data_IF_299314666610
#
_entry.id   IF_299314666610
#
_cell.length_a   1.000
_cell.length_b   1.000
_cell.length_c   1.000
_cell.angle_alpha   90.00
_cell.angle_beta   90.00
_cell.angle_gamma   90.00
#
_symmetry.space_group_name_H-M   'P 1'
#
loop_
_entity.id
_entity.type
_entity.pdbx_description
1 polymer ?
#
# COMPACT_ATOMS: atom_id res chain seq x y z
N UNK A 1 -21.31 -32.09 -12.68
CA UNK A 1 -20.28 -31.82 -13.81
C UNK A 1 -18.67 -31.11 -12.79
N UNK A 2 -18.15 -32.01 -13.05
CA UNK A 2 -16.61 -32.14 -12.79
C UNK A 2 -15.75 -31.05 -13.46
N UNK A 3 -15.41 -29.88 -13.55
CA UNK A 3 -14.54 -29.05 -14.06
C UNK A 3 -12.81 -29.78 -13.81
N UNK A 4 -12.73 -30.45 -14.85
CA UNK A 4 -11.25 -30.51 -15.22
C UNK A 4 -10.45 -29.41 -15.83
N UNK A 5 -9.78 -28.78 -14.76
CA UNK A 5 -8.67 -27.78 -15.51
C UNK A 5 -7.68 -28.64 -15.83
N UNK A 6 -7.25 -28.56 -17.08
CA UNK A 6 -6.40 -28.57 -18.19
C UNK A 6 -5.05 -27.68 -17.32
N UNK A 7 -4.15 -28.54 -17.09
CA UNK A 7 -2.51 -28.01 -16.83
C UNK A 7 -2.00 -27.89 -18.11
N UNK A 8 -1.92 -26.60 -18.34
CA UNK A 8 -0.56 -26.47 -19.38
C UNK A 8 0.54 -26.10 -18.88
N UNK A 9 1.45 -27.30 -18.82
CA UNK A 9 2.82 -27.33 -18.76
C UNK A 9 3.85 -26.65 -19.30
N UNK A 10 4.47 -26.02 -19.35
CA UNK A 10 5.16 -24.97 -20.32
C UNK A 10 6.85 -24.98 -19.32
N UNK A 11 7.48 -26.42 -19.92
CA UNK A 11 9.07 -26.08 -19.83
C UNK A 11 9.44 -25.75 -18.85
N UNK A 12 9.46 -26.73 -17.19
CA UNK A 12 10.75 -26.13 -16.32
C UNK A 12 10.79 -24.65 -15.60
N UNK A 13 9.64 -23.75 -15.85
CA UNK A 13 9.20 -22.95 -14.64
C UNK A 13 7.60 -23.17 -13.97
N UNK A 14 7.87 -23.54 -12.60
CA UNK A 14 6.19 -23.68 -11.53
C UNK A 14 6.12 -22.40 -11.75
N UNK A 15 5.27 -21.94 -13.05
CA UNK A 15 4.32 -20.66 -12.56
C UNK A 15 3.32 -20.96 -11.72
N UNK A 16 3.19 -21.72 -10.61
CA UNK A 16 2.05 -21.43 -9.48
C UNK A 16 2.33 -20.32 -8.49
N UNK A 17 2.30 -18.95 -9.55
CA UNK A 17 1.61 -17.74 -8.61
C UNK A 17 0.75 -18.07 -7.91
N UNK A 18 0.74 -18.49 -7.08
CA UNK A 18 -0.81 -18.86 -6.40
C UNK A 18 -1.26 -17.22 -6.30
N UNK A 19 -3.20 -17.63 -6.91
CA UNK A 19 -3.94 -16.65 -6.65
C UNK A 19 -3.99 -15.83 -5.16
N UNK A 20 -3.53 -17.36 -4.39
CA UNK A 20 -3.84 -16.78 -3.17
C UNK A 20 -2.63 -16.01 -2.02
N UNK A 21 -1.31 -16.30 -2.78
CA UNK A 21 -0.17 -15.79 -2.05
C UNK A 21 0.00 -14.02 -2.72
N UNK A 22 -0.60 -14.01 -4.31
CA UNK A 22 -0.92 -12.83 -4.40
C UNK A 22 -1.86 -11.19 -4.18
N UNK A 23 -2.68 -12.26 -3.74
CA UNK A 23 -3.96 -11.77 -2.74
C UNK A 23 -3.36 -11.47 -1.49
N UNK A 24 -2.71 -12.75 -0.77
CA UNK A 24 -2.17 -11.96 0.54
C UNK A 24 -1.11 -10.90 0.80
N UNK A 25 -0.03 -10.68 -0.08
CA UNK A 25 0.79 -9.80 -0.39
C UNK A 25 0.28 -8.71 -0.81
N UNK A 26 -0.86 -8.83 -1.34
CA UNK A 26 -1.72 -7.03 -1.97
C UNK A 26 -2.55 -6.65 -1.18
N UNK A 27 -2.91 -7.68 -0.04
CA UNK A 27 -3.37 -7.24 1.09
C UNK A 27 -2.29 -6.83 2.74
N UNK A 28 -1.48 -7.64 2.55
CA UNK A 28 -0.19 -7.13 3.41
C UNK A 28 0.01 -5.51 3.36
N UNK A 29 0.21 -5.21 1.89
CA UNK A 29 0.83 -4.14 1.48
C UNK A 29 -0.05 -2.69 1.64
N UNK A 30 -1.57 -3.46 0.93
CA UNK A 30 -2.69 -2.39 1.19
C UNK A 30 -3.13 -1.56 2.52
N UNK A 31 -2.36 -2.17 3.64
CA UNK A 31 -2.50 -1.34 4.75
C UNK A 31 -1.51 -0.22 5.01
N UNK A 32 -0.32 -0.22 4.71
CA UNK A 32 0.33 0.91 4.79
C UNK A 32 -0.07 2.26 3.78
N UNK A 33 -0.82 1.80 2.75
CA UNK A 33 -1.37 2.95 1.99
C UNK A 33 -2.35 3.78 2.81
N UNK A 34 -2.95 3.33 3.50
CA UNK A 34 -3.88 3.68 4.22
C UNK A 34 -3.65 4.92 5.37
N UNK A 35 -2.43 4.71 6.00
CA UNK A 35 -1.29 5.76 6.70
C UNK A 35 -0.72 6.80 5.91
N UNK A 36 -0.43 6.19 4.91
CA UNK A 36 0.35 7.60 4.13
C UNK A 36 -0.47 8.51 3.82
N UNK A 37 -1.65 8.10 2.89
CA UNK A 37 -2.49 9.23 2.36
C UNK A 37 -3.72 9.35 2.96
N UNK A 38 -3.80 10.83 3.26
CA UNK A 38 -5.27 11.18 4.18
C UNK A 38 -6.27 11.06 3.49
N UNK A 39 -7.12 10.48 4.18
CA UNK A 39 -8.99 10.40 3.31
C UNK A 39 -9.02 11.76 2.71
N UNK A 40 -9.33 12.09 1.29
CA UNK A 40 -9.32 13.07 0.58
C UNK A 40 -11.06 13.37 1.00
N UNK A 41 -10.97 14.44 2.27
CA UNK A 41 -12.28 15.03 2.62
C UNK A 41 -13.00 15.83 0.72
N UNK A 42 -13.86 14.70 1.03
CA UNK A 42 -15.14 14.98 -0.11
C UNK A 42 -15.72 16.32 0.02
N UNK A 43 -15.17 17.71 -0.16
CA UNK A 43 -15.49 18.71 -0.24
C UNK A 43 -16.87 19.35 -0.49
N UNK A 44 -17.89 18.24 -1.35
CA UNK A 44 -18.64 17.96 -2.34
C UNK A 44 -19.94 17.94 -1.28
N UNK A 45 -20.88 18.75 -1.35
CA UNK A 45 -22.28 18.81 -0.40
C UNK A 45 -23.03 17.35 -0.62
N UNK A 46 -23.66 16.77 0.04
CA UNK A 46 -24.43 15.48 -0.21
C UNK A 46 -25.36 15.60 -1.30
N UNK A 47 -25.61 16.72 -1.31
CA UNK A 47 -26.62 17.24 -3.08
C UNK A 47 -25.89 17.22 -4.21
N UNK A 48 -24.56 17.71 -3.87
CA UNK A 48 -23.34 17.25 -5.07
C UNK A 48 -23.06 16.23 -5.42
N UNK A 49 -22.49 15.28 -4.53
CA UNK A 49 -22.85 13.88 -4.57
C UNK A 49 -23.70 12.90 -5.53
N UNK A 50 -25.02 13.24 -4.65
CA UNK A 50 -26.08 12.88 -5.75
C UNK A 50 -26.34 13.11 -7.06
N UNK A 51 -26.12 14.42 -7.90
CA UNK A 51 -26.10 14.79 -8.82
C UNK A 51 -24.99 14.50 -9.81
N UNK A 52 -24.23 14.43 -9.23
CA UNK A 52 -22.43 13.45 -10.35
C UNK A 52 -23.28 12.22 -10.30
N UNK A 53 -23.74 11.40 -9.33
CA UNK A 53 -24.06 10.50 -9.84
C UNK A 53 -25.37 10.19 -10.47
N UNK A 54 -26.35 10.75 -10.44
CA UNK A 54 -27.36 10.69 -11.58
C UNK A 54 -26.84 11.37 -12.96
N UNK A 55 -26.22 12.55 -12.82
CA UNK A 55 -25.31 12.85 -14.36
C UNK A 55 -24.35 11.60 -15.21
N UNK A 56 -23.67 11.21 -14.26
CA UNK A 56 -22.98 10.30 -14.69
C UNK A 56 -23.63 9.15 -15.19
N UNK A 57 -24.40 8.95 -14.43
CA UNK A 57 -25.69 7.56 -14.82
C UNK A 57 -26.35 7.95 -15.99
N UNK A 58 -26.72 9.03 -16.03
CA UNK A 58 -27.50 9.46 -17.32
C UNK A 58 -26.96 9.08 -18.80
N UNK A 59 -25.19 9.91 -18.99
CA UNK A 59 -24.30 10.54 -19.67
C UNK A 59 -24.25 8.35 -20.22
N UNK A 60 -23.74 7.67 -18.93
CA UNK A 60 -23.47 6.36 -19.70
C UNK A 60 -24.88 5.92 -20.05
N UNK A 61 -25.63 6.10 -19.76
CA UNK A 61 -26.96 5.18 -20.34
C UNK A 61 -27.11 6.15 -21.67
N UNK A 62 -26.87 7.08 -22.11
CA UNK A 62 -26.83 7.75 -22.93
C UNK A 62 -25.86 7.07 -24.29
N UNK A 63 -24.81 6.82 -23.48
CA UNK A 63 -23.67 6.48 -24.35
C UNK A 63 -24.23 4.62 -24.86
N UNK A 64 -25.00 4.50 -23.58
CA UNK A 64 -24.93 2.41 -24.27
C UNK A 64 -26.72 2.82 -25.43
N UNK A 65 -27.35 3.40 -24.87
CA UNK A 65 -28.26 3.72 -25.89
C UNK A 65 -28.13 3.78 -27.61
N UNK A 66 -27.21 5.20 -27.96
CA UNK A 66 -26.77 5.45 -28.42
C UNK A 66 -25.83 4.28 -29.71
N UNK A 67 -25.05 3.41 -28.84
CA UNK A 67 -24.33 2.18 -29.16
C UNK A 67 -25.29 0.94 -29.58
N UNK A 68 -26.49 0.70 -28.76
CA UNK A 68 -27.49 -0.37 -29.72
C UNK A 68 -28.66 0.70 -30.82
N UNK A 69 -28.14 1.68 -30.70
CA UNK A 69 -29.46 2.70 -31.58
C UNK A 69 -28.50 2.22 -32.98
N UNK A 70 -27.12 2.35 -32.88
CA UNK A 70 -26.23 2.01 -33.96
C UNK A 70 -25.98 1.01 -34.72
N UNK A 71 -26.59 -0.29 -33.54
CA UNK A 71 -26.03 -1.61 -34.07
C UNK A 71 -27.17 -2.46 -34.19
N UNK A 72 -28.44 -1.85 -34.03
CA UNK A 72 -29.85 -2.55 -34.43
C UNK A 72 -30.32 -1.49 -35.15
N UNK A 73 -29.79 -0.05 -35.97
CA UNK A 73 -30.74 0.29 -36.62
C UNK A 73 -32.39 0.64 -36.35
N UNK A 74 -32.35 0.58 -35.17
CA UNK A 74 -34.09 0.87 -34.37
C UNK A 74 -34.25 1.20 -32.97
N UNK A 75 -34.23 2.54 -32.81
CA UNK A 75 -34.07 3.61 -32.04
C UNK A 75 -35.37 3.04 -30.83
N UNK A 76 -36.33 2.86 -31.17
CA UNK A 76 -37.61 2.03 -30.22
C UNK A 76 -37.10 1.16 -29.51
N UNK A 77 -36.45 -0.35 -30.39
CA UNK A 77 -35.81 -1.22 -29.37
C UNK A 77 -34.49 -1.42 -28.65
N UNK A 78 -33.45 -0.39 -29.51
CA UNK A 78 -32.29 0.31 -28.63
C UNK A 78 -32.62 0.72 -27.58
N UNK A 79 -34.06 1.46 -27.08
CA UNK A 79 -34.15 2.31 -25.87
C UNK A 79 -35.10 1.56 -24.90
N UNK A 80 -35.75 0.08 -24.71
CA UNK A 80 -36.17 -0.71 -24.53
C UNK A 80 -35.11 -1.25 -23.91
N UNK A 81 -34.16 -1.99 -24.53
CA UNK A 81 -33.09 -2.70 -24.37
C UNK A 81 -32.22 -1.87 -23.53
N UNK A 82 -31.77 -0.57 -23.46
CA UNK A 82 -30.59 0.36 -22.57
C UNK A 82 -31.53 0.38 -21.15
N UNK A 83 -32.93 0.65 -21.38
CA UNK A 83 -33.70 1.00 -20.40
C UNK A 83 -33.67 -0.81 -19.34
N UNK A 84 -34.01 -1.90 -19.58
CA UNK A 84 -33.44 -2.91 -19.10
C UNK A 84 -32.23 -2.84 -18.64
N UNK A 85 -31.18 -2.82 -19.51
CA UNK A 85 -29.83 -3.12 -19.35
C UNK A 85 -29.30 -2.10 -18.10
N UNK A 86 -29.93 -1.06 -17.77
CA UNK A 86 -29.87 0.29 -16.70
C UNK A 86 -30.76 -0.51 -15.32
N UNK A 87 -31.86 -0.75 -15.75
CA UNK A 87 -32.35 -1.45 -14.43
C UNK A 87 -31.55 -2.58 -13.72
N UNK A 88 -30.84 -3.31 -15.02
CA UNK A 88 -29.66 -4.57 -14.21
C UNK A 88 -28.47 -3.85 -13.28
N UNK A 89 -28.33 -3.16 -13.88
CA UNK A 89 -27.18 -2.10 -13.64
C UNK A 89 -27.22 -1.41 -12.30
N UNK A 90 -28.01 -1.28 -11.99
CA UNK A 90 -28.65 -0.47 -10.41
C UNK A 90 -28.40 -0.87 -9.14
N UNK A 91 -28.52 -2.26 -9.14
CA UNK A 91 -27.97 -3.29 -7.90
C UNK A 91 -27.02 -2.98 -7.91
N UNK A 92 -25.82 -3.40 -9.23
CA UNK A 92 -24.30 -3.41 -9.12
C UNK A 92 -23.87 -2.05 -8.59
N UNK A 93 -24.25 -1.13 -8.96
CA UNK A 93 -23.98 0.12 -8.62
C UNK A 93 -23.98 0.63 -7.40
N UNK A 94 -25.10 -0.09 -6.58
CA UNK A 94 -24.83 0.26 -5.15
C UNK A 94 -24.38 -1.00 -4.16
N UNK A 95 -24.32 -1.96 -4.64
CA UNK A 95 -22.82 -2.97 -3.91
C UNK A 95 -21.17 -2.11 -4.47
N UNK A 96 -21.55 -1.52 -5.53
CA UNK A 96 -20.04 -0.69 -5.52
C UNK A 96 -19.77 0.82 -4.74
N UNK A 97 -20.88 1.28 -4.49
CA UNK A 97 -20.78 2.61 -3.73
C UNK A 97 -20.99 1.79 -2.09
N UNK A 98 -21.60 0.78 -1.71
CA UNK A 98 -20.98 0.40 -0.44
C UNK A 98 -20.22 0.41 -0.42
N UNK A 99 -19.33 -0.89 -0.70
CA UNK A 99 -18.05 -1.35 -1.14
C UNK A 99 -16.50 0.11 -0.81
N UNK A 100 -17.45 1.18 -1.82
CA UNK A 100 -16.50 2.36 -1.39
C UNK A 100 -16.37 2.63 -0.51
N UNK A 101 -17.92 3.28 0.20
CA UNK A 101 -17.98 3.45 1.50
C UNK A 101 -17.28 3.09 2.24
N UNK A 102 -17.08 1.45 2.68
CA UNK A 102 -16.73 0.68 3.54
C UNK A 102 -15.26 0.62 3.51
N UNK A 103 -14.54 1.44 2.63
CA UNK A 103 -13.66 1.27 2.18
C UNK A 103 -12.89 2.45 2.27
N UNK A 104 -13.56 3.66 2.48
CA UNK A 104 -13.22 5.17 2.75
C UNK A 104 -13.41 4.87 4.05
N UNK A 105 -14.84 4.57 4.79
CA UNK A 105 -14.20 4.34 6.38
C UNK A 105 -13.82 3.65 6.81
N UNK A 106 -12.39 2.19 6.55
CA UNK A 106 -11.58 1.62 6.84
C UNK A 106 -10.22 2.67 6.51
N UNK A 107 -10.10 3.28 5.38
CA UNK A 107 -9.15 4.24 5.23
C UNK A 107 -9.11 5.47 6.62
N UNK A 108 -10.09 5.99 6.48
CA UNK A 108 -10.31 6.69 7.37
C UNK A 108 -9.83 6.25 8.91
N UNK A 109 -10.87 5.59 9.53
CA UNK A 109 -10.44 4.38 10.55
C UNK A 109 -8.58 4.87 11.36
N UNK A 110 -8.11 3.53 9.86
CA UNK A 110 -7.10 3.13 9.96
C UNK A 110 -6.00 4.27 9.83
N UNK A 111 -5.91 5.45 8.86
CA UNK A 111 -5.59 6.68 9.06
C UNK A 111 -5.66 7.80 10.79
N UNK A 112 -6.83 7.60 10.84
CA UNK A 112 -7.23 8.29 12.40
C UNK A 112 -6.28 8.00 13.44
N UNK A 113 -6.31 6.39 13.89
CA UNK A 113 -5.90 5.24 14.59
C UNK A 113 -3.92 5.28 14.71
N UNK A 114 -3.74 5.50 13.25
CA UNK A 114 -2.39 6.23 12.79
C UNK A 114 -1.52 7.52 13.30
N UNK A 115 -2.37 8.34 13.11
CA UNK A 115 -2.52 9.79 13.58
C UNK A 115 -1.85 9.78 15.60
N UNK A 116 -3.05 8.65 15.63
CA UNK A 116 -3.53 8.87 17.84
C UNK A 116 -2.29 8.20 17.76
N UNK A 117 -1.44 6.87 17.21
CA UNK A 117 -0.95 6.41 17.91
C UNK A 117 0.77 7.05 17.87
N UNK A 118 0.89 7.89 16.50
CA UNK A 118 2.25 8.65 16.38
C UNK A 118 2.06 9.84 17.59
N UNK A 119 0.77 10.61 17.49
CA UNK A 119 1.18 11.62 18.80
C UNK A 119 1.19 11.05 20.61
N UNK A 120 1.08 10.26 20.72
CA UNK A 120 0.98 9.24 21.69
C UNK A 120 2.57 8.85 21.99
N UNK A 121 2.99 8.63 20.70
CA UNK A 121 4.64 7.81 20.91
C UNK A 121 5.52 9.47 21.14
N UNK A 122 4.85 10.40 20.36
CA UNK A 122 5.93 11.76 20.47
C UNK A 122 5.71 12.88 21.64
N UNK A 123 4.65 11.96 22.80
CA UNK A 123 4.17 12.63 23.66
C UNK A 123 5.15 11.68 24.98
N UNK A 124 5.78 10.57 24.66
CA UNK A 124 6.50 9.56 25.17
C UNK A 124 8.00 10.39 25.78
N UNK A 125 8.45 9.37 26.71
CA UNK A 125 9.90 9.81 26.82
C UNK A 125 10.54 9.07 26.07
N UNK A 126 12.09 9.29 25.18
CA UNK A 126 13.13 8.49 24.17
C UNK A 126 13.72 7.71 25.15
N UNK A 127 13.80 7.58 26.02
CA UNK A 127 14.91 6.47 26.33
C UNK A 127 14.65 5.27 27.09
N UNK A 128 13.30 5.69 27.80
CA UNK A 128 12.57 5.02 28.65
C UNK A 128 11.59 4.16 28.22
N UNK A 129 10.29 5.08 27.78
CA UNK A 129 9.17 4.31 27.62
C UNK A 129 8.72 4.03 26.22
N UNK A 130 9.55 4.80 25.15
CA UNK A 130 9.74 4.46 23.62
C UNK A 130 10.25 3.17 23.53
N UNK A 131 11.07 2.39 24.34
CA UNK A 131 12.22 1.32 24.06
C UNK A 131 11.17 0.40 24.71
N UNK A 132 10.82 0.47 25.87
CA UNK A 132 9.97 -0.13 26.34
C UNK A 132 8.37 -0.31 25.47
N UNK A 133 7.58 0.69 24.85
CA UNK A 133 6.65 0.38 24.42
C UNK A 133 6.68 -0.18 22.60
N UNK A 134 7.95 -0.35 22.25
CA UNK A 134 8.47 -0.90 20.75
C UNK A 134 8.93 -2.26 21.58
N UNK A 135 8.84 -2.83 22.53
CA UNK A 135 9.47 -4.33 22.87
C UNK A 135 7.63 -4.79 23.28
N UNK A 136 6.75 -4.19 24.06
CA UNK A 136 5.46 -4.60 23.84
C UNK A 136 4.72 -4.77 22.85
N UNK A 137 5.20 -4.07 21.91
CA UNK A 137 4.74 -4.61 19.85
C UNK A 137 5.13 -5.51 19.76
N UNK A 138 6.30 -5.62 19.91
CA UNK A 138 7.50 -6.77 19.40
C UNK A 138 6.95 -8.00 19.87
N UNK A 139 6.41 -7.98 21.39
CA UNK A 139 6.19 -9.47 22.31
C UNK A 139 4.47 -9.74 21.80
N UNK A 140 3.84 -8.77 21.72
CA UNK A 140 2.66 -8.95 20.90
C UNK A 140 2.28 -9.68 19.38
N UNK A 141 3.84 -9.28 18.72
CA UNK A 141 3.70 -9.73 17.47
C UNK A 141 3.69 -11.29 17.32
N UNK A 142 2.45 -12.45 16.33
CA UNK A 142 2.86 -13.15 16.14
C UNK A 142 4.36 -14.38 15.11
N UNK A 143 5.28 -14.57 16.55
CA UNK A 143 6.42 -14.97 16.18
C UNK A 143 7.24 -14.69 16.83
N UNK A 144 7.42 -13.59 17.40
CA UNK A 144 8.05 -13.64 18.41
C UNK A 144 7.61 -14.03 19.98
N UNK A 145 9.39 -15.31 20.16
CA UNK A 145 9.08 -15.85 21.54
C UNK A 145 9.24 -15.03 23.17
N UNK A 146 10.32 -14.45 22.92
CA UNK A 146 10.71 -13.51 23.87
C UNK A 146 11.20 -12.27 23.25
N UNK A 147 11.32 -11.07 23.87
CA UNK A 147 11.41 -9.71 23.87
C UNK A 147 12.21 -9.30 25.52
N UNK A 148 13.30 -8.55 25.36
CA UNK A 148 14.19 -8.42 26.10
C UNK A 148 14.64 -6.69 26.30
N UNK A 149 15.13 -6.04 26.93
CA UNK A 149 15.64 -4.99 26.78
C UNK A 149 17.43 -5.36 26.55
N UNK A 150 17.65 -4.83 26.22
CA UNK A 150 19.50 -4.86 26.04
C UNK A 150 19.89 -4.75 27.30
N UNK A 151 21.03 -5.65 27.85
CA UNK A 151 21.02 -4.99 29.19
C UNK A 151 20.62 -5.34 30.66
N UNK A 152 19.47 -6.14 30.07
CA UNK A 152 18.71 -6.68 31.53
C UNK A 152 19.11 -7.96 31.81
N UNK A 153 19.99 -8.76 31.31
CA UNK A 153 20.65 -9.87 31.86
C UNK A 153 21.91 -10.05 32.70
N UNK A 154 21.89 -10.73 33.85
CA UNK A 154 22.14 -11.20 34.83
C UNK A 154 24.04 -11.36 34.01
N UNK A 155 24.10 -11.54 33.07
CA UNK A 155 25.49 -11.75 32.58
C UNK A 155 26.11 -10.54 31.46
N UNK A 156 27.24 -10.11 32.43
CA UNK A 156 27.66 -8.56 32.15
C UNK A 156 27.79 -8.79 30.57
N UNK A 157 27.34 -9.38 29.41
CA UNK A 157 27.66 -9.10 28.20
C UNK A 157 27.42 -8.08 27.75
N UNK A 158 28.41 -6.77 27.84
CA UNK A 158 28.35 -5.67 27.50
C UNK A 158 27.59 -4.71 26.77
N UNK A 159 26.56 -4.15 27.55
CA UNK A 159 25.38 -3.62 26.34
C UNK A 159 25.83 -2.95 25.40
N UNK A 160 25.91 -3.26 23.84
CA UNK A 160 26.99 -2.46 23.00
C UNK A 160 26.02 -1.77 22.68
N UNK A 161 26.96 -0.60 22.50
CA UNK A 161 26.18 1.07 22.12
C UNK A 161 26.02 0.61 21.00
N UNK A 162 24.49 0.49 20.68
CA UNK A 162 23.82 0.28 19.62
C UNK A 162 23.05 -1.09 19.24
N UNK A 163 22.41 -1.80 20.13
CA UNK A 163 21.71 -2.46 20.74
C UNK A 163 20.38 -2.05 21.52
N UNK A 164 19.38 -1.87 21.58
CA UNK A 164 18.21 -1.94 22.41
C UNK A 164 17.34 -2.83 23.03
N UNK A 165 17.07 -3.65 22.12
CA UNK A 165 16.24 -4.64 22.57
C UNK A 165 16.97 -5.73 21.61
N UNK A 166 16.76 -7.23 22.63
CA UNK A 166 16.98 -8.30 22.12
C UNK A 166 15.75 -9.31 21.78
N UNK A 167 16.05 -10.03 20.77
CA UNK A 167 14.43 -10.70 21.04
C UNK A 167 14.55 -12.04 20.02
N UNK A 168 13.93 -13.20 20.43
CA UNK A 168 14.11 -14.53 20.05
C UNK A 168 12.67 -14.55 18.78
N UNK A 169 12.68 -14.24 17.06
CA UNK A 169 11.37 -14.61 15.75
C UNK A 169 11.57 -15.91 15.47
N UNK A 170 10.33 -16.75 16.06
CA UNK A 170 10.67 -18.12 14.88
C UNK A 170 11.89 -18.93 15.26
N UNK A 171 12.71 -18.95 16.69
CA UNK A 171 13.61 -19.42 16.95
C UNK A 171 15.22 -19.09 16.31
N UNK A 172 14.84 -17.74 15.51
CA UNK A 172 16.01 -17.02 15.41
C UNK A 172 16.64 -15.62 16.01
N UNK A 173 17.76 -15.67 16.70
CA UNK A 173 17.96 -14.26 17.63
C UNK A 173 17.97 -13.23 16.75
N UNK A 174 16.84 -12.21 17.37
CA UNK A 174 17.14 -10.86 16.28
C UNK A 174 17.24 -9.55 17.65
N UNK A 175 18.51 -8.63 17.20
CA UNK A 175 19.15 -7.25 17.82
C UNK A 175 17.95 -6.14 16.99
N UNK A 176 17.37 -5.47 17.98
CA UNK A 176 16.48 -4.11 17.54
C UNK A 176 17.21 -2.97 17.98
N UNK A 177 17.25 -2.25 16.97
CA UNK A 177 17.96 -1.04 17.52
C UNK A 177 16.80 0.13 17.08
N UNK A 178 16.25 1.02 18.62
CA UNK A 178 15.01 1.79 18.28
C UNK A 178 15.93 3.42 18.44
N UNK A 179 15.31 4.09 17.30
CA UNK A 179 15.81 5.75 16.86
C UNK A 179 14.69 6.31 16.85
N UNK A 180 14.35 7.12 18.24
CA UNK A 180 13.19 8.41 17.99
C UNK A 180 14.33 9.20 17.54
N UNK A 181 13.33 9.77 16.07
CA UNK A 181 13.78 10.98 15.67
C UNK A 181 12.60 11.82 15.65
N UNK A 182 12.98 13.41 15.54
CA UNK A 182 11.79 14.15 15.27
C UNK A 182 11.07 13.86 13.66
N UNK A 183 9.66 14.28 13.34
CA UNK A 183 8.76 13.58 12.40
C UNK A 183 9.46 13.85 11.09
N UNK A 184 10.39 14.90 10.83
CA UNK A 184 11.08 14.67 9.70
C UNK A 184 12.41 14.19 9.48
N UNK A 185 12.92 13.53 10.24
CA UNK A 185 14.39 13.51 10.95
C UNK A 185 14.70 12.16 9.70
N UNK A 186 15.46 12.47 9.28
CA UNK A 186 16.54 11.48 8.16
C UNK A 186 17.52 10.24 9.19
N UNK A 187 17.14 9.06 9.26
CA UNK A 187 18.46 8.21 9.81
C UNK A 187 19.47 8.22 8.65
N UNK A 188 20.82 8.40 9.41
CA UNK A 188 22.10 8.66 8.15
C UNK A 188 22.09 7.15 7.53
N UNK A 189 22.89 6.64 6.86
CA UNK A 189 23.43 5.42 6.75
C UNK A 189 24.75 5.02 7.27
N UNK A 190 25.34 5.98 8.19
CA UNK A 190 25.95 5.73 9.47
C UNK A 190 25.60 5.14 10.18
N UNK A 191 24.27 5.48 11.01
CA UNK A 191 23.77 5.09 11.76
C UNK A 191 23.33 3.44 11.53
N UNK A 192 22.64 3.17 10.44
CA UNK A 192 22.42 1.74 9.58
C UNK A 192 23.95 1.03 9.81
N UNK A 193 25.34 1.53 9.91
CA UNK A 193 26.36 1.08 9.65
C UNK A 193 27.18 0.31 10.77
N UNK A 194 26.62 1.52 12.30
CA UNK A 194 27.39 0.95 13.33
C UNK A 194 26.06 0.51 14.02
N UNK A 195 25.02 -0.17 13.91
CA UNK A 195 24.09 -0.61 14.03
C UNK A 195 24.60 -2.44 13.53
N UNK A 196 25.11 -1.92 11.91
CA UNK A 196 25.72 -3.63 11.34
C UNK A 196 26.62 -4.39 12.37
N UNK A 197 27.39 -3.11 12.54
CA UNK A 197 28.96 -3.76 13.07
C UNK A 197 28.54 -4.18 14.54
N UNK A 198 27.73 -3.40 15.81
CA UNK A 198 27.38 -3.47 16.97
C UNK A 198 26.57 -4.99 16.75
N UNK A 199 25.71 -5.61 15.65
CA UNK A 199 25.08 -7.09 15.28
C UNK A 199 26.08 -8.16 15.22
N UNK A 200 27.14 -7.48 14.74
CA UNK A 200 28.30 -8.20 14.19
C UNK A 200 29.46 -8.67 15.53
N UNK A 201 29.16 -7.83 16.31
CA UNK A 201 29.96 -7.70 17.55
C UNK A 201 29.40 -8.73 18.64
N UNK A 202 28.20 -8.71 18.22
CA UNK A 202 27.18 -9.52 19.15
C UNK A 202 26.51 -10.56 18.69
N UNK A 203 27.41 -10.90 17.69
CA UNK A 203 26.65 -12.53 17.03
C UNK A 203 25.57 -12.46 16.63
N UNK A 204 24.50 -11.43 16.11
CA UNK A 204 23.19 -11.36 15.74
C UNK A 204 23.67 -11.27 14.10
N UNK A 205 22.87 -12.07 13.16
CA UNK A 205 22.86 -12.23 12.37
C UNK A 205 21.19 -11.85 11.36
N UNK A 206 20.29 -11.22 12.28
CA UNK A 206 19.42 -10.57 11.91
C UNK A 206 19.23 -9.95 12.80
N UNK A 207 18.72 -8.57 12.31
CA UNK A 207 18.15 -7.29 12.97
C UNK A 207 17.10 -6.80 12.41
N UNK A 208 16.55 -5.54 13.35
CA UNK A 208 15.02 -4.75 13.19
C UNK A 208 15.71 -3.69 13.31
N UNK A 209 15.51 -2.64 13.17
CA UNK A 209 16.29 -1.29 12.78
C UNK A 209 14.97 -0.05 13.20
N UNK A 210 14.76 0.15 13.98
CA UNK A 210 12.87 0.88 14.22
C UNK A 210 13.07 2.36 14.28
N UNK A 211 12.67 3.48 14.01
CA UNK A 211 12.33 4.55 13.81
C UNK A 211 11.26 5.39 14.12
N UNK A 212 10.80 6.14 14.22
CA UNK A 212 9.54 7.29 14.04
C UNK A 212 9.99 8.24 12.67
N UNK A 213 11.29 8.08 11.99
CA UNK A 213 11.67 8.94 10.81
C UNK A 213 11.59 8.31 10.04
N UNK A 214 12.31 8.85 8.74
CA UNK A 214 12.40 8.18 7.57
C UNK A 214 13.90 8.08 7.15
N UNK A 215 14.04 6.95 6.88
CA UNK A 215 15.41 6.53 6.26
C UNK A 215 16.37 7.27 4.88
N UNK A 216 17.53 8.36 5.29
CA UNK A 216 18.04 8.93 4.00
C UNK A 216 18.24 7.78 2.90
N UNK A 217 18.66 8.90 1.72
CA UNK A 217 19.07 7.73 0.65
C UNK A 217 20.37 7.46 1.02
N UNK A 218 20.40 6.38 0.08
CA UNK A 218 21.47 5.14 0.49
C UNK A 218 21.59 4.19 1.32
N UNK A 219 20.23 4.59 2.86
CA UNK A 219 20.31 3.37 4.11
C UNK A 219 20.16 1.97 3.38
N UNK A 220 19.17 1.91 2.00
CA UNK A 220 18.88 0.55 1.42
C UNK A 220 20.72 0.14 1.05
N UNK A 221 21.30 1.08 0.13
CA UNK A 221 22.54 0.06 0.11
C UNK A 221 23.61 -0.26 1.21
N UNK A 222 23.48 0.56 2.45
CA UNK A 222 23.57 -0.43 3.49
C UNK A 222 23.55 -1.66 3.80
N UNK A 223 22.33 -1.66 4.26
CA UNK A 223 21.13 -2.88 3.99
C UNK A 223 21.54 -4.22 3.26
N UNK A 224 21.99 -3.60 2.04
CA UNK A 224 22.29 -4.86 0.83
C UNK A 224 23.99 -5.22 0.99
N UNK A 225 24.87 -3.63 1.27
CA UNK A 225 26.20 -4.87 1.71
C UNK A 225 26.22 -5.28 2.90
N UNK A 226 25.25 -4.93 4.05
CA UNK A 226 25.28 -6.03 5.55
C UNK A 226 24.95 -7.12 4.98
N UNK A 227 23.50 -7.75 3.82
CA UNK A 227 22.93 -8.73 3.50
C UNK A 227 24.41 -9.45 2.57
N UNK A 228 25.22 -9.04 2.22
CA UNK A 228 26.32 -9.59 1.57
C UNK A 228 27.14 -10.44 2.13
N UNK A 229 27.34 -9.56 3.55
CA UNK A 229 28.12 -10.46 4.52
C UNK A 229 27.25 -11.05 5.90
N UNK A 230 25.94 -11.43 5.42
CA UNK A 230 25.01 -12.39 5.84
C UNK A 230 24.48 -11.62 7.15
N UNK A 231 24.48 -10.28 7.18
CA UNK A 231 23.80 -9.55 8.16
C UNK A 231 22.30 -9.43 7.64
N UNK A 232 21.06 -9.94 7.80
CA UNK A 232 19.79 -9.62 7.61
C UNK A 232 19.38 -7.86 8.00
N UNK A 233 19.22 -7.09 8.19
CA UNK A 233 18.85 -5.75 8.48
C UNK A 233 17.75 -5.79 7.70
N UNK A 234 16.46 -5.64 8.60
CA UNK A 234 15.10 -5.10 8.19
C UNK A 234 15.06 -3.39 8.31
N UNK A 235 14.70 -2.67 7.81
CA UNK A 235 13.82 -1.00 8.38
C UNK A 235 12.71 -1.22 8.65
N UNK A 236 12.29 -0.08 9.69
CA UNK A 236 11.26 0.26 10.10
C UNK A 236 11.15 1.33 10.01
N UNK A 237 10.61 2.06 9.31
CA UNK A 237 10.17 3.39 9.50
C UNK A 237 8.83 3.74 10.05
N UNK A 238 8.50 5.42 10.67
CA UNK A 238 6.94 4.95 11.27
C UNK A 238 5.71 4.40 10.96
N UNK A 239 5.40 4.46 9.51
CA UNK A 239 4.54 3.49 8.53
C UNK A 239 4.41 2.09 8.69
N UNK A 240 5.94 1.90 9.02
CA UNK A 240 6.11 0.26 9.56
C UNK A 240 5.68 -0.16 10.67
N UNK A 241 5.85 0.85 11.63
CA UNK A 241 5.92 0.68 13.36
C UNK A 241 4.19 0.64 13.53
N UNK A 242 3.71 1.63 13.15
CA UNK A 242 2.40 1.38 13.02
C UNK A 242 1.84 0.30 12.54
N UNK A 243 2.38 -0.55 11.32
CA UNK A 243 1.79 -1.05 11.08
C UNK A 243 2.13 -2.64 12.08
N UNK A 244 3.35 -2.76 12.38
CA UNK A 244 2.99 -3.27 13.31
C UNK A 244 2.71 -3.72 15.20
N UNK A 245 2.25 -1.96 15.48
CA UNK A 245 1.38 -1.91 16.35
C UNK A 245 -0.14 -2.59 16.15
N UNK A 246 -0.58 -2.27 15.06
CA UNK A 246 -1.90 -3.09 14.37
C UNK A 246 -1.63 -4.03 14.34
N UNK A 247 -0.63 -4.44 14.34
CA UNK A 247 -0.78 -6.25 14.09
C UNK A 247 -0.79 -7.12 15.44
N UNK A 248 -0.24 -6.06 16.19
CA UNK A 248 0.10 -7.07 17.68
C UNK A 248 -1.28 -6.03 18.81
N UNK A 249 -2.24 -5.87 17.66
CA UNK A 249 -3.11 -5.00 18.47
C UNK A 249 -2.95 -4.14 19.67
N UNK A 250 -1.40 -3.54 19.49
CA UNK A 250 -1.18 -2.24 20.19
C UNK A 250 -1.76 -0.27 20.31
N UNK A 251 -1.87 0.04 21.32
CA UNK A 251 -2.29 1.17 21.55
C UNK A 251 -3.71 1.70 21.08
N UNK A 252 -3.87 2.92 20.32
CA UNK A 252 -5.12 3.38 19.23
C UNK A 252 -5.95 2.29 18.61
N UNK A 253 -5.23 0.96 18.37
CA UNK A 253 -5.90 0.08 17.42
C UNK A 253 -6.54 -0.79 18.42
N UNK A 254 -6.52 -0.61 19.75
CA UNK A 254 -7.28 -1.58 20.35
C UNK A 254 -8.55 -1.08 20.75
N UNK A 255 -8.99 0.52 21.06
CA UNK A 255 -10.28 1.02 21.40
C UNK A 255 -10.87 1.29 19.98
N UNK A 256 -12.45 0.28 19.93
CA UNK A 256 -12.97 1.00 19.07
C UNK A 256 -13.46 2.33 18.68
N UNK A 257 -13.30 3.28 19.58
CA UNK A 257 -13.49 4.69 19.74
C UNK A 257 -13.83 5.55 18.76
N UNK A 258 -14.42 6.10 18.44
CA UNK A 258 -14.59 7.43 17.39
C UNK A 258 -13.39 8.50 17.68
N UNK A 259 -12.79 8.81 16.67
CA UNK A 259 -11.60 10.46 17.71
C UNK A 259 -12.80 11.85 17.64
N UNK A 260 -12.33 12.16 18.87
CA UNK A 260 -12.65 13.69 19.04
C UNK A 260 -12.58 14.44 17.41
N UNK A 261 -13.89 15.35 17.29
CA UNK A 261 -13.76 16.18 15.89
C UNK A 261 -12.19 17.15 16.11
N UNK A 262 -12.01 17.64 16.98
CA UNK A 262 -10.50 18.29 16.91
C UNK A 262 -9.66 17.68 15.79
N UNK A 263 -8.89 16.80 15.04
CA UNK A 263 -8.20 16.63 14.29
C UNK A 263 -8.48 16.39 13.15
N UNK A 264 -9.64 16.85 12.73
CA UNK A 264 -9.68 16.93 11.37
C UNK A 264 -9.63 18.49 11.25
N UNK A 265 -8.87 18.83 11.51
CA UNK A 265 -8.48 20.73 10.65
C UNK A 265 -8.11 21.05 9.63
N UNK A 266 -8.30 21.86 8.86
CA UNK A 266 -7.95 22.01 7.19
C UNK A 266 -6.64 22.48 7.03
N UNK A 267 -5.72 21.72 6.69
CA UNK A 267 -4.26 22.33 5.97
C UNK A 267 -4.48 22.51 4.80
N UNK A 268 -4.70 24.34 4.83
CA UNK A 268 -4.23 25.26 3.27
C UNK A 268 -2.96 24.45 3.00
N UNK A 269 -3.47 23.75 1.62
CA UNK A 269 -2.25 24.17 1.01
C UNK A 269 -2.51 23.32 -0.58
N UNK A 270 -3.95 23.80 -1.23
CA UNK A 270 -4.73 22.63 -1.87
C UNK A 270 -4.40 22.73 -3.39
N UNK A 271 -3.40 23.41 -4.01
CA UNK A 271 -3.18 23.51 -5.27
C UNK A 271 -2.26 22.53 -6.06
N UNK A 272 -0.70 22.30 -5.07
CA UNK A 272 -0.08 21.21 -5.56
C UNK A 272 -0.49 19.55 -5.17
N UNK A 273 -1.25 19.71 -3.95
CA UNK A 273 -1.60 18.33 -4.03
C UNK A 273 -2.70 17.40 -4.88
N UNK A 274 -4.02 18.16 -5.36
CA UNK A 274 -4.33 17.63 -5.92
C UNK A 274 -3.47 17.23 -7.51
N UNK A 275 -2.92 17.85 -8.53
CA UNK A 275 -1.84 17.28 -9.08
C UNK A 275 -1.09 15.66 -8.65
N UNK A 276 -0.03 16.22 -7.45
CA UNK A 276 0.50 14.70 -6.84
C UNK A 276 -0.74 13.60 -7.00
N UNK A 277 -1.34 14.11 -5.98
CA UNK A 277 -2.87 12.75 -6.24
C UNK A 277 -3.25 12.14 -7.29
N UNK A 278 -3.33 13.23 -8.30
CA UNK A 278 -3.91 12.50 -10.38
C UNK A 278 -2.34 11.15 -10.03
N UNK A 279 -1.30 12.56 -10.36
CA UNK A 279 0.10 11.67 -10.84
C UNK A 279 0.12 10.64 -10.08
N UNK A 280 -0.12 10.21 -8.62
CA UNK A 280 0.28 9.36 -7.70
C UNK A 280 -0.81 8.16 -8.31
N UNK A 281 -2.16 8.80 -8.30
CA UNK A 281 -3.04 7.92 -8.95
C UNK A 281 -3.33 6.93 -10.29
N UNK A 282 -2.35 7.65 -11.57
CA UNK A 282 -2.33 7.68 -12.42
C UNK A 282 -0.76 6.68 -12.64
N UNK A 283 0.06 7.00 -12.09
CA UNK A 283 1.42 6.62 -12.51
C UNK A 283 2.32 6.12 -11.33
N UNK A 284 1.63 5.76 -9.91
CA UNK A 284 1.85 5.27 -8.40
C UNK A 284 2.46 4.15 -8.41
N UNK A 285 2.48 3.26 -9.71
CA UNK A 285 2.83 1.83 -9.56
C UNK A 285 3.32 1.03 -11.02
N UNK A 286 4.54 0.99 -11.23
CA UNK A 286 4.97 0.79 -12.67
C UNK A 286 4.48 -0.81 -13.00
N UNK A 287 3.45 -1.53 -12.18
CA UNK A 287 2.83 -2.62 -12.67
C UNK A 287 1.58 -2.30 -13.29
N UNK A 288 0.89 -0.86 -13.24
CA UNK A 288 0.13 -0.33 -14.26
C UNK A 288 0.27 -0.06 -15.93
N UNK A 289 1.72 0.11 -15.44
CA UNK A 289 2.49 0.09 -17.01
C UNK A 289 2.11 -0.48 -18.09
N UNK A 290 1.82 -1.93 -17.55
CA UNK A 290 2.00 -3.01 -18.52
C UNK A 290 0.21 -3.41 -18.57
N UNK A 291 -0.59 -2.82 -17.86
CA UNK A 291 -1.82 -2.60 -18.31
C UNK A 291 -2.35 -1.41 -19.09
N UNK A 292 -1.81 -0.55 -19.44
CA UNK A 292 -1.89 0.75 -20.32
C UNK A 292 -1.36 0.14 -21.50
N UNK A 293 0.05 -0.36 -21.29
CA UNK A 293 0.30 -1.28 -22.99
C UNK A 293 -0.49 -1.80 -23.80
N UNK A 294 -1.28 -2.95 -22.84
CA UNK A 294 -2.24 -3.49 -23.26
C UNK A 294 -3.17 -3.24 -23.75
N UNK A 295 -3.51 -1.77 -23.30
CA UNK A 295 -5.16 -1.13 -23.53
C UNK A 295 -4.70 -0.83 -24.36
N UNK A 296 -3.82 0.24 -24.97
CA UNK A 296 -3.14 1.08 -26.08
C UNK A 296 -3.06 0.23 -27.15
N UNK A 297 -2.27 -1.07 -26.93
CA UNK A 297 -2.57 -1.99 -27.95
C UNK A 297 -3.50 -2.69 -28.97
N UNK A 298 -4.40 -2.63 -27.65
CA UNK A 298 -5.43 -3.37 -27.93
C UNK A 298 -7.07 -2.19 -29.15
N UNK A 299 -6.19 -0.48 -28.63
CA UNK A 299 -7.13 0.20 -29.04
C UNK A 299 -6.63 0.29 -30.21
N UNK A 300 -5.72 0.56 -30.27
CA UNK A 300 -4.86 0.23 -31.58
C UNK A 300 -5.55 -0.91 -32.48
N UNK A 301 -5.31 -1.58 -32.48
CA UNK A 301 -6.47 -2.72 -33.29
C UNK A 301 -7.18 -2.38 -33.29
N UNK A 302 -8.30 -2.13 -32.56
CA UNK A 302 -9.44 -1.18 -33.28
C UNK A 302 -9.60 -0.87 -33.74
N UNK A 303 -8.36 0.46 -34.20
CA UNK A 303 -8.29 1.95 -35.23
C UNK A 303 -8.02 0.93 -36.48
N UNK A 304 -6.80 -0.17 -36.38
CA UNK A 304 -7.01 -0.40 -37.67
C UNK A 304 -8.16 -1.28 -38.37
N UNK A 305 -8.95 -1.94 -37.40
CA UNK A 305 -9.99 -2.74 -37.85
C UNK A 305 -11.29 -1.83 -38.30
N UNK A 306 -11.75 -0.37 -38.03
CA UNK A 306 -12.43 0.54 -38.22
C UNK A 306 -12.21 1.51 -38.99
N UNK A 307 -10.75 1.34 -39.98
CA UNK A 307 -10.31 2.41 -40.82
C UNK A 307 -11.22 2.90 -41.56
N UNK A 308 -12.04 2.65 -41.98
CA UNK A 308 -13.44 3.15 -42.66
C UNK A 308 -14.36 3.99 -42.33
N UNK A 309 -14.17 3.79 -40.80
CA UNK A 309 -15.05 4.95 -40.40
C UNK A 309 -14.00 5.75 -39.86
N UNK A 310 -14.37 7.05 -40.16
CA UNK A 310 -13.39 8.09 -40.10
C UNK A 310 -13.49 8.57 -38.70
N UNK A 311 -14.70 8.75 -38.03
CA UNK A 311 -15.10 9.34 -37.20
C UNK A 311 -14.37 7.93 -35.42
N UNK A 312 -15.01 7.07 -35.72
CA UNK A 312 -15.08 5.72 -34.64
C UNK A 312 -13.44 5.77 -34.68
N UNK A 313 -12.81 4.95 -35.68
CA UNK A 313 -11.31 4.92 -35.92
C UNK A 313 -10.56 6.23 -35.15
N UNK A 314 -10.31 7.49 -34.95
CA UNK A 314 -9.74 9.05 -34.31
C UNK A 314 -10.29 8.85 -33.26
N UNK A 315 -11.06 8.10 -32.58
CA UNK A 315 -11.56 8.20 -31.39
C UNK A 315 -10.57 7.11 -30.58
N UNK A 316 -10.51 5.56 -31.18
CA UNK A 316 -9.65 4.41 -31.18
C UNK A 316 -8.25 5.21 -31.11
N UNK A 317 -7.50 5.97 -32.23
CA UNK A 317 -6.34 5.89 -32.31
C UNK A 317 -6.22 7.13 -31.31
N UNK A 318 -6.81 8.18 -30.73
CA UNK A 318 -6.52 8.89 -29.68
C UNK A 318 -6.12 8.47 -28.32
N UNK A 319 -7.71 7.32 -27.77
CA UNK A 319 -7.17 6.04 -27.05
C UNK A 319 -6.03 5.55 -26.74
N UNK A 320 -5.49 4.87 -27.52
CA UNK A 320 -4.05 4.42 -27.81
C UNK A 320 -3.35 4.69 -27.72
N UNK A 321 -2.55 6.39 -28.38
CA UNK A 321 -1.82 7.20 -27.88
C UNK A 321 -1.83 7.47 -26.46
N UNK A 322 -3.00 8.01 -25.77
CA UNK A 322 -2.85 8.47 -24.55
C UNK A 322 -2.54 7.24 -23.50
N UNK A 323 -3.45 6.04 -23.75
CA UNK A 323 -2.85 4.69 -23.07
C UNK A 323 -1.18 4.48 -22.67
N UNK A 324 -0.82 4.45 -24.11
CA UNK A 324 0.85 4.37 -24.57
C UNK A 324 1.40 5.19 -23.60
N UNK A 325 0.98 6.39 -23.65
CA UNK A 325 1.76 7.73 -22.94
C UNK A 325 1.66 7.97 -21.77
N UNK A 326 0.32 7.26 -20.79
CA UNK A 326 0.15 6.68 -19.33
C UNK A 326 1.04 5.84 -19.04
N UNK A 327 1.07 5.04 -19.95
CA UNK A 327 2.07 3.39 -19.89
C UNK A 327 3.49 3.78 -19.79
N UNK A 328 4.09 5.01 -20.43
CA UNK A 328 5.28 5.12 -20.52
C UNK A 328 5.98 6.09 -19.43
N UNK A 329 4.93 7.36 -19.16
CA UNK A 329 4.44 7.82 -17.66
C UNK A 329 4.85 6.78 -16.22
N UNK A 330 3.64 5.35 -16.48
CA UNK A 330 3.81 4.69 -15.24
C UNK A 330 5.73 4.26 -14.83
N UNK A 331 6.28 3.81 -16.05
CA UNK A 331 7.84 3.54 -16.16
C UNK A 331 8.86 4.69 -15.71
N UNK A 332 8.44 5.93 -16.17
CA UNK A 332 9.04 6.76 -15.41
C UNK A 332 9.18 7.68 -14.46
N UNK A 333 7.64 7.33 -14.05
CA UNK A 333 7.42 8.09 -12.32
C UNK A 333 7.19 6.91 -12.13
N UNK A 334 7.09 5.59 -11.94
CA UNK A 334 6.48 4.57 -11.00
C UNK A 334 7.35 4.08 -10.11
N UNK A 335 7.54 4.08 -8.77
CA UNK A 335 7.94 3.67 -7.23
C UNK A 335 8.08 2.19 -7.30
N UNK A 336 9.43 1.72 -7.51
CA UNK A 336 9.60 -0.24 -7.32
C UNK A 336 9.21 0.13 -5.67
N UNK A 337 8.00 -0.39 -5.05
CA UNK A 337 7.77 0.19 -3.83
C UNK A 337 7.58 -1.67 -3.78
N UNK A 338 9.01 -2.36 -3.77
CA UNK A 338 9.15 -4.03 -3.55
C UNK A 338 8.15 -3.76 -1.63
N UNK A 339 7.02 -4.18 -2.42
CA UNK A 339 6.23 -4.70 -0.69
C UNK A 339 6.75 -6.20 -0.55
N UNK A 340 7.87 -5.78 0.73
CA UNK A 340 7.75 -6.99 1.90
C UNK A 340 7.63 -6.54 2.99
N UNK A 341 7.10 -7.36 3.60
CA UNK A 341 6.32 -7.49 4.85
C UNK A 341 7.67 -7.05 6.16
N UNK A 342 7.72 -6.36 7.10
CA UNK A 342 9.10 -5.90 7.56
C UNK A 342 9.43 -7.06 8.31
N UNK A 343 8.94 -8.06 8.02
CA UNK A 343 9.93 -9.89 9.47
C UNK A 343 9.87 -10.20 7.98
N UNK A 344 9.95 -10.65 6.95
CA UNK A 344 9.80 -11.07 5.65
C UNK A 344 11.34 -11.67 5.41
N UNK A 345 11.28 -13.00 5.92
CA UNK A 345 13.26 -13.55 5.84
C UNK A 345 13.69 -13.20 7.25
N UNK A 346 13.39 -12.96 8.01
CA UNK A 346 13.62 -13.16 9.69
C UNK A 346 13.82 -14.52 10.62
N UNK A 347 12.89 -15.21 9.40
CA UNK A 347 12.92 -16.86 10.07
C UNK A 347 13.46 -17.54 8.90
N UNK A 348 13.79 -18.56 9.30
CA UNK A 348 13.97 -20.31 8.45
C UNK A 348 12.73 -20.14 7.33
N UNK A 349 12.76 -20.22 6.15
CA UNK A 349 11.95 -21.08 5.09
C UNK A 349 11.82 -22.42 6.05
N UNK A 350 10.81 -22.74 6.03
CA UNK A 350 10.46 -24.05 6.30
C UNK A 350 9.81 -24.67 5.02
#
# INVERSE_FOLDING_TARGET
>A
MKFRVRIFNFKGRNLRLSFSKWRERREKGAFLRYYRRQPGEDARSALGRRLDVLVGLLLAWLAVFFLLASLTGRPRAALALSAVLLAAALPILKKLKEKREYRHQLQRRFWLAGQRFMEDILKMDQHREFKAYVRDILAGLPGFQEVRLAGDGKDGSAAGAGIDLEGIYRGVPVAVRCVRQEADGKIAPDDIRAFAGAMHLGGYRNGLFVTLGSFAPGAASVVKKAARRGLNIKLADRYRLIDLARQAGAGAFLSGEEPPAALAGPQNGRLPAAFSALRDAAFGSRKKARSYFWCGLLLFGGYVLLKDSAALSLVYLFGAVLNLLLGAGCLYFGKTLEEADPLEGLGTEK
#
